data_IF_424084635007
#
_entry.id   IF_424084635007
#
_cell.length_a   1.000
_cell.length_b   1.000
_cell.length_c   1.000
_cell.angle_alpha   90.00
_cell.angle_beta   90.00
_cell.angle_gamma   90.00
#
_symmetry.space_group_name_H-M   'P 1'
#
loop_
_entity.id
_entity.type
_entity.pdbx_description
1 polymer ?
#
# COMPACT_ATOMS: atom_id res chain seq x y z
N UNK A 1 8.18 13.43 -17.72
CA UNK A 1 7.16 11.79 -17.92
C UNK A 1 6.95 11.65 -16.56
N UNK A 2 5.67 11.14 -17.08
CA UNK A 2 5.00 10.38 -15.65
C UNK A 2 5.00 8.76 -16.07
N UNK A 3 4.23 8.44 -14.90
CA UNK A 3 4.06 6.72 -15.22
C UNK A 3 2.39 6.12 -15.06
N UNK A 4 2.31 5.17 -15.91
CA UNK A 4 1.14 4.70 -15.91
C UNK A 4 0.61 3.71 -15.05
N UNK A 5 -0.91 3.78 -14.95
CA UNK A 5 -1.65 2.82 -14.11
C UNK A 5 -2.91 2.39 -14.97
N UNK A 6 -3.80 1.33 -13.71
CA UNK A 6 -5.00 1.21 -14.92
C UNK A 6 -5.74 1.15 -13.68
N UNK A 7 -6.93 0.87 -13.58
CA UNK A 7 -7.77 0.79 -12.75
C UNK A 7 -9.00 -0.44 -12.95
N UNK A 8 -8.97 -1.24 -11.91
CA UNK A 8 -9.60 -2.52 -12.22
C UNK A 8 -10.87 -2.55 -10.96
N UNK A 9 -11.94 -3.51 -11.72
CA UNK A 9 -13.15 -4.16 -11.27
C UNK A 9 -12.86 -5.54 -11.45
N UNK A 10 -14.59 -5.74 -10.64
CA UNK A 10 -15.03 -7.40 -11.39
C UNK A 10 -15.22 -8.07 -12.55
N UNK A 11 -15.16 -6.71 -13.10
CA UNK A 11 -15.14 -6.57 -14.93
C UNK A 11 -13.39 -7.66 -15.72
N UNK A 12 -12.69 -6.67 -14.74
CA UNK A 12 -11.37 -6.63 -15.49
C UNK A 12 -11.21 -8.64 -14.70
N UNK A 13 -10.46 -9.78 -15.53
CA UNK A 13 -9.84 -10.48 -14.83
C UNK A 13 -9.09 -10.38 -13.79
N UNK A 14 -8.76 -11.50 -12.57
CA UNK A 14 -8.47 -11.52 -11.43
C UNK A 14 -6.25 -10.96 -11.64
N UNK A 15 -5.89 -11.56 -13.01
CA UNK A 15 -4.68 -10.91 -13.11
C UNK A 15 -4.56 -10.23 -14.79
N UNK A 16 -4.80 -9.21 -14.69
CA UNK A 16 -5.03 -8.07 -15.57
C UNK A 16 -3.49 -8.24 -16.35
N UNK A 17 -2.96 -7.69 -17.30
CA UNK A 17 -1.63 -7.07 -18.03
C UNK A 17 -0.72 -6.18 -17.17
N UNK A 18 0.13 -6.65 -16.61
CA UNK A 18 0.62 -5.24 -15.93
C UNK A 18 1.85 -4.85 -16.60
N UNK A 19 1.92 -4.95 -17.83
CA UNK A 19 2.98 -4.49 -18.27
C UNK A 19 3.49 -2.82 -18.55
N UNK A 20 4.36 -2.64 -17.66
CA UNK A 20 4.97 -0.98 -18.42
C UNK A 20 3.76 -0.14 -17.29
N UNK A 21 2.85 -0.88 -16.08
CA UNK A 21 2.47 -0.44 -15.36
C UNK A 21 3.63 -0.06 -13.69
N UNK A 22 2.89 1.10 -13.33
CA UNK A 22 3.34 1.42 -11.76
C UNK A 22 2.59 1.05 -11.12
N UNK A 23 0.88 1.05 -11.43
CA UNK A 23 0.12 1.54 -10.04
C UNK A 23 -0.82 1.12 -10.63
N UNK A 24 -2.15 0.29 -9.77
CA UNK A 24 -3.24 -0.05 -9.87
C UNK A 24 -4.09 0.16 -8.77
N UNK A 25 -5.47 0.80 -9.48
CA UNK A 25 -6.22 0.69 -8.74
C UNK A 25 -7.32 -0.56 -8.54
N UNK A 26 -8.04 -0.98 -7.50
CA UNK A 26 -8.56 -2.07 -7.39
C UNK A 26 -10.07 -2.00 -6.93
N UNK A 27 -11.22 -1.68 -6.94
CA UNK A 27 -12.57 -1.27 -6.36
C UNK A 27 -12.90 -2.65 -5.69
N UNK A 28 -12.53 -2.66 -4.04
CA UNK A 28 -13.30 -3.74 -3.01
C UNK A 28 -14.55 -3.52 -2.90
N UNK A 29 -15.16 -2.28 -2.59
CA UNK A 29 -16.72 -2.59 -2.33
C UNK A 29 -17.23 -1.54 -3.23
N UNK A 30 -18.89 -1.89 -3.13
CA UNK A 30 -19.98 -0.63 -3.38
C UNK A 30 -20.98 -0.82 -2.25
N UNK A 31 -21.44 0.13 -1.92
CA UNK A 31 -22.50 0.58 -1.14
C UNK A 31 -22.02 -0.32 0.27
N UNK A 32 -22.98 -1.15 0.97
CA UNK A 32 -23.40 -1.67 2.08
C UNK A 32 -23.31 -3.64 1.94
N UNK A 33 -22.67 -3.65 0.63
CA UNK A 33 -23.19 -5.26 0.16
C UNK A 33 -22.69 -5.83 -1.01
N UNK A 34 -21.74 -4.75 -1.38
CA UNK A 34 -21.13 -5.59 -2.67
C UNK A 34 -19.53 -5.72 -2.13
N UNK A 35 -18.85 -6.77 -2.16
CA UNK A 35 -17.62 -6.73 -2.49
C UNK A 35 -16.93 -7.65 -3.88
N UNK A 36 -16.15 -6.73 -4.83
CA UNK A 36 -15.89 -7.05 -5.75
C UNK A 36 -14.98 -8.65 -5.53
N UNK A 37 -15.21 -9.99 -5.78
CA UNK A 37 -15.38 -11.22 -5.70
C UNK A 37 -13.37 -11.74 -6.21
N UNK A 38 -13.09 -10.82 -6.84
CA UNK A 38 -11.83 -10.90 -8.02
C UNK A 38 -10.63 -9.49 -7.01
N UNK A 39 -11.27 -8.93 -6.09
CA UNK A 39 -10.31 -8.01 -5.49
C UNK A 39 -8.98 -8.21 -4.57
N UNK A 40 -8.81 -9.74 -4.11
CA UNK A 40 -8.00 -10.25 -3.43
C UNK A 40 -7.04 -10.81 -4.47
N UNK A 41 -7.23 -11.34 -5.90
CA UNK A 41 -6.05 -11.76 -5.99
C UNK A 41 -5.78 -10.58 -6.79
N UNK A 42 -6.21 -9.67 -7.59
CA UNK A 42 -6.45 -8.64 -7.98
C UNK A 42 -4.99 -7.91 -7.23
N UNK A 43 -5.52 -7.19 -6.48
CA UNK A 43 -4.23 -6.42 -5.24
C UNK A 43 -2.80 -7.94 -4.88
N UNK A 44 -3.28 -9.41 -5.22
CA UNK A 44 -1.52 -10.12 -5.12
C UNK A 44 -1.20 -10.27 -5.67
N UNK A 45 -1.42 -9.69 -7.50
CA UNK A 45 -0.86 -9.81 -8.79
C UNK A 45 -0.33 -8.72 -9.00
N UNK A 46 -1.23 -7.33 -8.36
CA UNK A 46 -0.37 -5.90 -8.53
C UNK A 46 0.40 -6.09 -7.69
N UNK A 47 0.49 -6.28 -6.46
CA UNK A 47 1.95 -6.49 -5.65
C UNK A 47 3.04 -7.10 -6.07
N UNK A 48 2.68 -8.10 -6.46
CA UNK A 48 3.54 -9.38 -6.57
C UNK A 48 4.54 -9.15 -8.40
N UNK A 49 3.56 -8.16 -9.03
CA UNK A 49 3.76 -7.38 -10.02
C UNK A 49 4.76 -5.91 -10.03
N UNK A 50 5.20 -6.02 -8.49
CA UNK A 50 5.84 -4.34 -7.83
C UNK A 50 4.96 -3.16 -8.12
N UNK A 51 3.90 -3.16 -8.40
CA UNK A 51 3.09 -1.97 -8.17
C UNK A 51 2.45 -1.18 -7.23
N UNK A 52 2.33 -0.36 -7.26
CA UNK A 52 1.58 0.60 -6.04
C UNK A 52 0.24 0.00 -6.15
N UNK A 53 -0.26 -0.56 -5.28
CA UNK A 53 -1.86 -1.04 -5.19
C UNK A 53 -2.71 0.33 -3.62
N UNK A 54 -3.55 0.40 -4.82
CA UNK A 54 -4.79 1.20 -4.51
C UNK A 54 -5.68 0.74 -4.37
N UNK A 55 -6.98 0.67 -2.66
CA UNK A 55 -8.13 0.07 -3.15
C UNK A 55 -9.23 1.38 -3.05
N UNK A 56 -10.52 1.29 -3.84
CA UNK A 56 -11.33 1.72 -4.21
C UNK A 56 -12.88 1.69 -3.50
N UNK A 57 -13.97 2.37 -3.31
CA UNK A 57 -14.83 2.25 -2.65
C UNK A 57 -15.81 3.09 -3.56
N UNK A 58 -17.05 2.42 -3.85
CA UNK A 58 -17.84 3.28 -4.74
C UNK A 58 -19.40 3.56 -4.16
N UNK A 59 -19.44 5.11 -3.43
CA UNK A 59 -20.42 4.91 -2.29
C UNK A 59 -22.02 4.82 -3.08
N UNK A 60 -22.53 4.35 -1.99
CA UNK A 60 -24.53 4.79 -2.29
C UNK A 60 -24.44 5.83 -1.41
N UNK A 61 -24.60 6.90 -2.09
CA UNK A 61 -24.34 8.52 -0.94
C UNK A 61 -25.94 8.29 -0.44
N UNK A 62 -26.79 7.83 -0.24
CA UNK A 62 -27.97 7.97 0.60
C UNK A 62 -27.95 6.62 1.56
N UNK A 63 -26.65 6.58 2.40
CA UNK A 63 -26.38 5.68 3.13
C UNK A 63 -25.40 6.36 3.90
N UNK A 64 -25.06 5.82 5.40
CA UNK A 64 -24.38 6.27 6.00
C UNK A 64 -23.11 6.50 5.61
N UNK A 65 -22.27 7.14 5.89
CA UNK A 65 -20.86 7.50 5.67
C UNK A 65 -20.08 6.39 6.28
N UNK A 66 -20.12 6.62 7.19
CA UNK A 66 -19.43 5.77 8.65
C UNK A 66 -19.28 4.34 8.73
N UNK A 67 -20.70 3.97 7.97
CA UNK A 67 -21.33 2.27 7.47
C UNK A 67 -20.68 2.01 6.53
N UNK A 68 -20.97 2.92 5.27
CA UNK A 68 -19.91 2.13 4.17
C UNK A 68 -18.75 2.20 4.47
N UNK A 69 -17.87 3.22 5.03
CA UNK A 69 -16.42 3.47 4.98
C UNK A 69 -15.93 2.52 6.14
N UNK A 70 -16.94 2.07 7.04
CA UNK A 70 -16.34 1.05 8.43
C UNK A 70 -16.59 -0.63 7.04
N UNK A 71 -16.94 -0.31 6.49
CA UNK A 71 -17.48 -1.52 5.43
C UNK A 71 -16.38 -1.72 4.36
N UNK A 72 -16.07 -0.60 3.81
CA UNK A 72 -14.63 -0.67 3.04
C UNK A 72 -13.49 -1.33 3.67
N UNK A 73 -13.18 -0.58 4.98
CA UNK A 73 -12.24 -0.56 5.79
C UNK A 73 -11.85 -2.15 6.38
N UNK A 74 -13.36 -2.14 6.62
CA UNK A 74 -13.13 -3.87 7.30
C UNK A 74 -12.59 -5.27 6.35
N UNK A 75 -12.73 -4.89 4.93
CA UNK A 75 -12.45 -5.71 3.79
C UNK A 75 -10.72 -6.28 3.43
N UNK A 76 -10.29 -4.86 3.90
CA UNK A 76 -8.70 -4.59 3.44
C UNK A 76 -7.67 -4.90 4.75
N UNK A 77 -6.97 -6.35 5.08
CA UNK A 77 -5.80 -5.70 6.34
C UNK A 77 -4.66 -4.17 5.47
N UNK A 78 -4.92 -3.03 5.61
CA UNK A 78 -4.51 -2.61 5.21
C UNK A 78 -3.08 -2.43 5.29
N UNK A 79 -2.06 -1.72 4.80
CA UNK A 79 -0.30 -1.90 4.90
C UNK A 79 0.12 -0.41 4.53
N UNK A 80 0.96 0.25 5.43
CA UNK A 80 1.87 1.47 4.76
C UNK A 80 2.10 1.52 3.61
N UNK A 81 1.89 2.37 2.63
CA UNK A 81 1.59 2.77 1.17
C UNK A 81 0.67 1.50 0.38
N UNK A 82 -0.48 1.27 0.47
CA UNK A 82 -1.79 1.04 0.15
C UNK A 82 -2.62 2.79 0.28
N UNK A 83 -2.89 2.68 -0.77
CA UNK A 83 -3.70 3.86 -1.39
C UNK A 83 -5.29 3.88 -1.14
N UNK A 84 -5.56 4.39 -0.29
CA UNK A 84 -7.28 4.74 -0.28
C UNK A 84 -7.82 5.86 -1.26
N UNK A 85 -9.58 4.57 -1.54
CA UNK A 85 -9.53 6.00 -2.72
C UNK A 85 -11.41 5.69 -2.45
N UNK A 86 -12.00 7.25 -2.33
CA UNK A 86 -13.48 7.27 -2.64
C UNK A 86 -13.27 7.51 -4.39
N UNK A 87 -14.31 6.94 -4.80
CA UNK A 87 -14.34 6.75 -6.21
C UNK A 87 -15.82 7.74 -5.77
N UNK A 88 -15.93 8.97 -6.26
CA UNK A 88 -16.88 9.97 -5.86
C UNK A 88 -18.03 10.33 -7.31
N UNK A 89 -18.93 9.39 -7.66
CA UNK A 89 -19.46 9.57 -8.52
C UNK A 89 -20.62 9.23 -8.39
N UNK A 90 -22.03 9.72 -8.76
CA UNK A 90 -23.56 9.50 -8.57
C UNK A 90 -23.94 9.71 -9.71
N UNK A 91 -23.66 9.45 -11.40
CA UNK A 91 -24.57 9.42 -12.12
C UNK A 91 -25.31 7.86 -12.21
N UNK A 92 -25.22 7.15 -11.22
CA UNK A 92 -25.68 5.64 -11.37
C UNK A 92 -27.10 5.63 -10.27
N UNK A 93 -27.70 4.51 -10.66
CA UNK A 93 -29.06 4.49 -10.17
C UNK A 93 -28.99 4.48 -8.33
N UNK A 94 -28.50 3.87 -7.85
CA UNK A 94 -28.52 3.92 -5.90
C UNK A 94 -28.01 5.55 -5.78
N UNK A 95 -27.45 6.52 -6.74
CA UNK A 95 -27.39 7.75 -6.51
C UNK A 95 -28.59 8.91 -7.39
N UNK A 96 -29.57 8.34 -7.91
CA UNK A 96 -30.28 9.17 -8.82
C UNK A 96 -31.19 10.21 -8.18
N UNK A 97 -31.74 9.38 -6.58
CA UNK A 97 -32.42 10.39 -5.73
C UNK A 97 -31.41 11.26 -4.51
N UNK A 98 -30.31 11.55 -4.80
CA UNK A 98 -29.48 11.57 -3.73
C UNK A 98 -28.99 12.89 -4.00
N UNK A 99 -29.35 14.35 -3.27
CA UNK A 99 -29.03 15.73 -4.04
C UNK A 99 -27.45 15.87 -4.07
N UNK A 100 -27.53 16.74 -4.87
CA UNK A 100 -25.97 16.75 -5.26
C UNK A 100 -25.64 17.69 -4.16
N UNK A 101 -25.93 18.76 -3.47
CA UNK A 101 -25.52 18.92 -2.01
C UNK A 101 -25.11 17.70 -0.70
N UNK A 102 -26.21 17.13 -1.09
CA UNK A 102 -25.77 15.88 -0.07
C UNK A 102 -24.64 14.63 -0.68
N UNK A 103 -24.85 14.53 -1.96
CA UNK A 103 -23.55 14.27 -2.59
C UNK A 103 -22.13 14.69 -1.75
N UNK A 104 -21.58 16.26 -2.16
CA UNK A 104 -20.60 17.05 -1.75
C UNK A 104 -20.65 16.66 -0.61
N UNK A 105 -21.15 16.85 0.73
CA UNK A 105 -21.10 16.82 1.49
C UNK A 105 -21.00 15.13 2.44
N UNK A 106 -21.37 14.66 1.69
CA UNK A 106 -20.87 12.62 1.70
C UNK A 106 -19.57 12.84 1.56
N UNK A 107 -18.64 13.39 0.49
CA UNK A 107 -17.22 12.97 -0.03
C UNK A 107 -16.50 13.52 1.20
N UNK A 108 -16.72 14.96 1.52
CA UNK A 108 -16.22 15.22 2.85
C UNK A 108 -16.35 14.58 3.87
N UNK A 109 -16.95 14.17 4.15
CA UNK A 109 -17.22 14.12 5.44
C UNK A 109 -16.61 12.11 5.07
N UNK A 110 -16.72 11.52 4.41
CA UNK A 110 -16.20 10.84 4.02
C UNK A 110 -14.55 9.95 4.09
N UNK A 111 -13.90 10.97 3.41
CA UNK A 111 -12.52 11.35 3.41
C UNK A 111 -12.01 11.78 4.56
N UNK A 112 -12.63 12.23 5.61
CA UNK A 112 -12.54 12.81 7.11
C UNK A 112 -12.41 11.57 7.71
N UNK A 113 -13.12 11.48 7.84
CA UNK A 113 -13.39 10.08 8.37
C UNK A 113 -12.78 8.92 8.20
N UNK A 114 -12.32 8.24 6.83
CA UNK A 114 -11.31 7.34 6.67
C UNK A 114 -10.10 7.75 7.04
N UNK A 115 -9.74 8.93 6.68
CA UNK A 115 -8.59 9.52 7.09
C UNK A 115 -7.79 9.32 8.49
N UNK A 116 -8.86 9.81 9.67
CA UNK A 116 -8.82 9.67 11.07
C UNK A 116 -8.87 8.01 10.82
N UNK A 117 -9.12 7.05 10.51
CA UNK A 117 -9.14 5.67 10.85
C UNK A 117 -7.71 5.15 9.85
N UNK A 118 -7.50 5.73 9.02
CA UNK A 118 -6.13 5.32 8.48
C UNK A 118 -5.33 6.32 8.84
N UNK A 119 -4.45 6.85 9.67
CA UNK A 119 -3.86 8.41 9.53
C UNK A 119 -2.37 8.46 8.59
N UNK A 120 -2.19 7.04 8.48
CA UNK A 120 -0.75 6.45 7.85
C UNK A 120 -1.00 6.36 6.90
N UNK A 121 -2.16 6.08 6.22
CA UNK A 121 -1.88 5.68 4.30
C UNK A 121 -2.97 7.39 4.07
N UNK A 122 -2.30 7.17 2.74
CA UNK A 122 -2.89 8.27 1.73
C UNK A 122 -4.24 7.80 1.33
N UNK A 123 -5.46 8.76 1.78
CA UNK A 123 -6.20 8.69 1.51
C UNK A 123 -7.32 9.90 0.68
N UNK A 124 -7.58 9.67 -0.63
CA UNK A 124 -7.55 10.31 -1.61
C UNK A 124 -9.45 10.38 -2.48
N UNK A 125 -9.46 10.97 -3.41
CA UNK A 125 -10.38 10.86 -4.23
C UNK A 125 -10.49 10.97 -5.37
N UNK A 126 -11.39 10.12 -6.44
CA UNK A 126 -12.17 9.96 -7.83
C UNK A 126 -13.06 10.61 -7.61
N UNK A 127 -12.90 11.60 -8.59
CA UNK A 127 -14.39 11.81 -9.59
C UNK A 127 -13.85 12.72 -11.33
N UNK A 128 -15.38 12.55 -12.19
CA UNK A 128 -15.06 13.11 -13.27
C UNK A 128 -14.90 14.99 -13.30
N UNK A 129 -14.59 15.41 -14.35
CA UNK A 129 -14.41 16.90 -14.49
C UNK A 129 -15.92 17.60 -14.16
N UNK A 130 -16.74 16.90 -14.36
CA UNK A 130 -18.35 17.77 -14.14
C UNK A 130 -18.60 17.42 -13.00
N UNK A 131 -18.24 16.45 -12.12
CA UNK A 131 -18.47 16.61 -10.83
C UNK A 131 -17.59 17.43 -9.97
N UNK A 132 -16.20 17.40 -10.26
CA UNK A 132 -15.53 18.31 -9.48
C UNK A 132 -15.82 19.91 -10.43
N UNK A 133 -16.11 20.04 -10.87
CA UNK A 133 -16.61 21.27 -11.01
C UNK A 133 -17.99 22.09 -11.18
N UNK A 134 -18.99 21.02 -10.57
CA UNK A 134 -20.61 21.78 -11.12
C UNK A 134 -21.13 21.01 -9.29
N UNK A 135 -20.19 19.77 -8.79
CA UNK A 135 -21.05 18.80 -7.55
C UNK A 135 -20.11 19.90 -6.54
N UNK A 136 -18.63 19.62 -6.52
CA UNK A 136 -17.78 19.70 -5.49
C UNK A 136 -18.21 21.73 -4.95
N UNK A 137 -18.01 22.31 -3.91
CA UNK A 137 -18.08 23.14 -3.52
C UNK A 137 -16.58 23.88 -2.52
N UNK A 138 -16.10 22.45 -1.98
CA UNK A 138 -15.07 22.21 -1.30
C UNK A 138 -13.56 22.77 -1.60
N UNK A 139 -13.55 22.37 -2.89
CA UNK A 139 -11.38 21.75 -3.43
C UNK A 139 -11.00 20.65 -2.23
N UNK A 140 -11.59 20.31 -1.41
CA UNK A 140 -11.02 19.43 -0.55
C UNK A 140 -11.36 18.03 -0.85
N UNK A 141 -10.07 17.07 -1.34
CA UNK A 141 -9.86 15.54 -1.71
C UNK A 141 -9.32 14.82 -0.92
N UNK A 142 -8.68 15.14 0.08
CA UNK A 142 -7.71 14.66 1.14
C UNK A 142 -6.66 14.91 0.56
N UNK A 143 -5.54 13.61 0.82
CA UNK A 143 -4.70 13.71 0.17
C UNK A 143 -3.79 13.76 -1.11
N UNK A 144 -4.79 13.24 -2.03
CA UNK A 144 -4.61 13.24 -3.25
C UNK A 144 -6.02 13.21 -4.06
N UNK A 145 -6.14 13.72 -5.20
CA UNK A 145 -7.14 13.90 -6.40
C UNK A 145 -6.49 12.97 -7.54
N UNK A 146 -7.30 12.25 -7.61
CA UNK A 146 -7.58 11.37 -8.99
C UNK A 146 -8.18 11.94 -10.29
N UNK A 147 -8.37 12.40 -11.57
CA UNK A 147 -9.75 12.94 -12.06
C UNK A 147 -9.39 12.05 -13.39
N UNK A 148 -10.56 11.78 -13.53
CA UNK A 148 -11.37 11.61 -14.93
C UNK A 148 -11.57 12.25 -16.20
N UNK A 149 -11.06 12.75 -17.25
CA UNK A 149 -11.26 13.53 -18.02
C UNK A 149 -11.58 12.29 -19.64
N UNK A 150 -12.91 12.93 -20.41
CA UNK A 150 -12.93 12.50 -21.41
C UNK A 150 -12.11 12.89 -22.65
N UNK A 151 -11.47 12.50 -23.73
CA UNK A 151 -11.13 12.54 -24.71
C UNK A 151 -9.44 13.44 -24.60
N UNK A 152 -9.06 13.59 -23.44
CA UNK A 152 -7.68 14.38 -23.04
C UNK A 152 -6.60 13.82 -23.31
N UNK A 153 -4.98 13.79 -23.27
CA UNK A 153 -4.12 13.87 -23.02
C UNK A 153 -3.81 13.31 -21.80
N UNK A 154 -2.73 11.72 -21.94
CA UNK A 154 -2.46 11.54 -20.42
C UNK A 154 -1.54 12.66 -19.69
N UNK A 155 -1.95 12.76 -18.39
CA UNK A 155 -1.50 14.02 -17.73
C UNK A 155 -1.67 15.24 -18.03
N UNK A 156 -2.85 15.44 -19.03
CA UNK A 156 -3.48 16.68 -19.08
C UNK A 156 -5.08 16.74 -18.66
N UNK A 157 -5.42 16.90 -18.01
CA UNK A 157 -6.72 17.15 -17.32
C UNK A 157 -7.59 18.01 -17.07
N UNK A 158 -6.88 19.13 -17.52
CA UNK A 158 -7.48 20.13 -18.74
C UNK A 158 -8.59 21.21 -16.88
N UNK A 159 -7.74 20.76 -15.89
CA UNK A 159 -8.51 21.28 -14.46
C UNK A 159 -7.19 21.79 -13.81
N UNK A 160 -7.27 22.67 -13.44
CA UNK A 160 -6.14 23.70 -12.46
C UNK A 160 -5.79 23.10 -11.02
N UNK A 161 -6.39 22.14 -10.34
CA UNK A 161 -6.60 21.66 -9.35
C UNK A 161 -5.00 21.08 -9.13
N UNK A 162 -4.49 20.51 -7.96
CA UNK A 162 -3.13 19.98 -8.00
C UNK A 162 -3.71 18.50 -7.75
N UNK A 163 -3.76 18.20 -8.70
CA UNK A 163 -4.16 16.50 -9.38
C UNK A 163 -2.94 15.64 -9.22
N UNK A 164 -2.92 14.29 -8.76
CA UNK A 164 -1.64 13.45 -8.47
C UNK A 164 -2.25 12.51 -9.85
N UNK A 165 -3.44 11.57 -10.16
CA UNK A 165 -3.70 10.57 -11.11
C UNK A 165 -4.88 11.29 -12.02
N UNK A 166 -4.41 10.96 -12.86
CA UNK A 166 -5.12 11.45 -14.28
C UNK A 166 -6.36 10.16 -15.23
N UNK A 167 -7.67 9.48 -15.36
CA UNK A 167 -7.51 8.28 -16.04
C UNK A 167 -8.10 9.55 -17.19
N UNK A 168 -7.07 8.37 -18.22
CA UNK A 168 -7.19 9.82 -19.58
C UNK A 168 -8.53 8.63 -20.65
N UNK A 169 -8.23 7.17 -19.93
CA UNK A 169 -8.92 6.75 -21.33
C UNK A 169 -9.53 5.43 -20.66
N UNK A 170 -11.45 5.04 -20.93
CA UNK A 170 -11.90 4.25 -20.45
C UNK A 170 -12.05 2.93 -21.99
N UNK A 171 -11.59 3.05 -22.48
CA UNK A 171 -11.48 2.26 -24.21
C UNK A 171 -11.10 0.91 -23.71
N UNK A 172 -11.85 -0.24 -23.13
CA UNK A 172 -11.25 -1.93 -22.61
C UNK A 172 -10.76 -2.01 -21.37
N UNK A 173 -9.75 -0.80 -20.74
CA UNK A 173 -9.48 -1.06 -19.63
C UNK A 173 -9.54 0.37 -19.33
N UNK A 174 -9.62 1.05 -18.26
CA UNK A 174 -9.22 2.05 -17.57
C UNK A 174 -7.74 2.59 -17.79
N UNK A 175 -7.40 3.56 -18.05
CA UNK A 175 -6.34 4.21 -17.98
C UNK A 175 -5.53 4.88 -17.46
N UNK A 176 -4.73 5.27 -16.43
CA UNK A 176 -4.21 6.48 -15.89
C UNK A 176 -2.73 6.41 -15.77
N UNK A 177 -2.80 8.25 -15.37
CA UNK A 177 -1.42 8.19 -15.66
C UNK A 177 -1.12 9.16 -14.54
N UNK A 178 -0.12 8.92 -13.43
CA UNK A 178 0.48 9.92 -12.59
C UNK A 178 1.16 10.66 -12.81
N UNK A 179 1.37 12.02 -12.21
CA UNK A 179 2.37 13.03 -12.54
C UNK A 179 3.76 12.77 -12.15
N UNK A 180 3.87 11.82 -11.51
CA UNK A 180 5.00 11.65 -10.53
C UNK A 180 6.20 10.40 -11.98
N UNK A 181 7.22 10.88 -11.72
CA UNK A 181 8.62 10.62 -12.98
C UNK A 181 8.69 9.19 -12.63
N UNK A 182 8.30 8.46 -11.63
CA UNK A 182 9.02 7.12 -11.14
C UNK A 182 7.83 6.41 -10.41
N UNK A 183 8.14 5.06 -10.40
CA UNK A 183 7.33 3.99 -9.72
C UNK A 183 8.21 4.10 -8.10
N UNK A 184 9.37 4.65 -8.31
CA UNK A 184 10.14 4.48 -7.04
C UNK A 184 9.76 6.32 -6.22
N UNK A 185 9.23 7.12 -7.15
CA UNK A 185 8.93 8.36 -6.24
C UNK A 185 7.67 7.70 -6.14
N UNK A 186 6.55 7.56 -6.60
CA UNK A 186 5.13 6.86 -6.21
C UNK A 186 5.26 5.64 -5.12
N UNK A 187 6.14 5.00 -4.94
CA UNK A 187 6.43 4.01 -3.58
C UNK A 187 6.52 5.35 -2.60
N UNK A 188 7.54 6.14 -2.53
CA UNK A 188 8.42 6.80 -1.63
C UNK A 188 6.89 8.16 -1.10
N UNK A 189 6.68 8.24 -2.05
CA UNK A 189 4.93 9.09 -1.89
C UNK A 189 3.96 8.65 -1.17
N UNK A 190 3.95 7.15 -1.42
CA UNK A 190 2.91 6.62 -1.22
C UNK A 190 3.23 6.23 0.50
N UNK A 191 4.41 5.95 0.82
CA UNK A 191 4.62 5.94 2.81
C UNK A 191 4.56 7.63 2.74
N UNK A 192 3.71 7.28 4.03
CA UNK A 192 3.98 8.87 4.74
C UNK A 192 4.88 8.95 5.49
N UNK A 193 6.09 9.94 5.21
CA UNK A 193 7.39 9.32 5.99
C UNK A 193 7.20 9.57 7.38
N UNK A 194 8.06 8.94 8.18
CA UNK A 194 8.18 8.96 9.75
C UNK A 194 8.35 10.94 10.17
N UNK A 195 8.50 11.55 9.48
CA UNK A 195 9.11 13.18 9.13
C UNK A 195 8.03 13.66 10.04
N UNK A 196 6.52 13.40 9.45
CA UNK A 196 5.53 14.13 10.00
C UNK A 196 4.75 13.33 11.12
N UNK A 197 5.36 12.39 12.06
CA UNK A 197 5.02 11.98 13.35
C UNK A 197 6.58 12.46 14.22
N UNK A 198 6.52 13.42 14.69
CA UNK A 198 7.75 13.83 15.62
C UNK A 198 6.58 13.23 17.00
N UNK A 199 7.08 12.14 17.68
CA UNK A 199 7.19 11.43 18.36
C UNK A 199 7.29 12.65 19.57
N UNK A 200 6.47 13.54 20.40
CA UNK A 200 6.61 14.72 21.21
C UNK A 200 7.45 13.47 22.09
N UNK A 201 8.63 14.94 22.50
CA UNK A 201 9.50 14.08 24.19
C UNK A 201 8.45 13.44 25.50
N UNK A 202 7.13 13.95 25.30
CA UNK A 202 5.77 14.06 26.19
C UNK A 202 5.66 12.06 25.90
N UNK A 203 5.06 11.68 24.45
CA UNK A 203 4.61 10.62 23.86
C UNK A 203 5.96 9.59 24.13
N UNK A 204 7.02 10.19 23.81
CA UNK A 204 8.59 9.02 24.92
C UNK A 204 8.64 8.92 25.66
N UNK A 205 8.25 10.18 26.62
CA UNK A 205 8.19 10.09 27.98
C UNK A 205 7.01 8.99 28.58
N UNK A 206 5.85 9.31 27.73
CA UNK A 206 4.44 8.05 28.27
C UNK A 206 4.56 7.07 28.14
N UNK A 207 5.29 6.93 26.71
CA UNK A 207 5.68 4.83 26.55
C UNK A 207 6.62 4.43 27.42
N UNK A 208 8.14 5.64 27.76
CA UNK A 208 8.99 5.26 28.52
C UNK A 208 8.25 5.07 29.77
N UNK A 209 7.87 5.84 30.60
CA UNK A 209 6.65 5.33 31.88
C UNK A 209 6.24 4.03 31.70
N UNK A 210 5.28 3.70 30.78
CA UNK A 210 4.65 3.00 30.84
C UNK A 210 5.13 1.25 30.07
N UNK A 211 6.22 1.70 29.92
CA UNK A 211 6.83 0.70 29.89
C UNK A 211 8.12 0.22 30.93
N UNK A 212 8.34 1.19 31.70
CA UNK A 212 9.53 1.31 32.67
C UNK A 212 8.68 1.38 34.03
N UNK A 213 7.87 1.83 34.30
CA UNK A 213 6.95 1.34 36.00
C UNK A 213 5.83 0.11 36.10
N UNK A 214 5.91 -0.96 35.48
CA UNK A 214 5.53 -1.65 35.66
C UNK A 214 6.11 -2.85 36.32
N UNK A 215 5.85 -2.20 37.92
CA UNK A 215 6.40 -3.05 39.06
C UNK A 215 5.81 -4.43 39.34
N UNK A 216 5.66 -5.61 38.52
CA UNK A 216 4.79 -6.64 39.91
C UNK A 216 5.76 -6.59 40.82
N UNK A 217 4.91 -7.26 42.08
CA UNK A 217 5.57 -7.98 42.76
C UNK A 217 5.57 -9.16 42.41
N UNK A 218 7.23 -10.24 42.14
CA UNK A 218 6.70 -11.41 41.80
C UNK A 218 6.46 -12.41 42.87
N UNK A 219 5.84 -13.34 42.57
CA UNK A 219 5.25 -14.68 43.43
C UNK A 219 5.85 -15.20 44.73
N UNK A 220 7.27 -14.62 45.03
CA UNK A 220 7.99 -14.66 46.05
C UNK A 220 9.05 -13.76 46.42
N UNK A 221 8.30 -13.11 47.47
CA UNK A 221 9.06 -11.94 48.06
C UNK A 221 10.08 -12.36 48.71
N UNK A 222 10.79 -13.26 48.73
CA UNK A 222 12.65 -13.58 49.10
C UNK A 222 12.96 -13.93 47.68
N UNK A 223 12.84 -13.69 46.66
CA UNK A 223 13.99 -13.32 45.53
C UNK A 223 13.65 -12.54 44.29
N UNK A 224 13.75 -10.98 44.73
CA UNK A 224 13.22 -10.12 43.98
C UNK A 224 14.00 -10.00 42.63
N UNK A 225 12.82 -10.15 41.59
CA UNK A 225 13.22 -9.74 39.93
C UNK A 225 14.63 -9.27 40.01
N UNK A 226 15.55 -8.79 39.78
CA UNK A 226 16.94 -7.84 39.50
C UNK A 226 15.95 -7.48 38.24
N UNK A 227 15.14 -7.04 37.74
CA UNK A 227 15.06 -5.89 36.57
C UNK A 227 15.93 -5.51 35.80
N UNK A 228 16.70 -5.08 36.59
CA UNK A 228 18.24 -4.21 35.78
C UNK A 228 19.43 -5.13 35.51
N UNK A 229 19.30 -6.66 35.88
CA UNK A 229 19.81 -7.60 34.93
C UNK A 229 18.95 -8.72 33.90
N UNK A 230 18.14 -8.35 34.08
CA UNK A 230 17.26 -9.10 32.94
C UNK A 230 16.87 -8.32 31.81
N UNK A 231 17.18 -6.57 31.88
CA UNK A 231 17.14 -5.92 30.93
C UNK A 231 18.35 -5.63 30.22
N UNK A 232 19.28 -6.03 30.93
CA UNK A 232 20.99 -6.00 30.45
C UNK A 232 21.32 -7.28 29.87
N UNK A 233 20.69 -8.76 29.81
CA UNK A 233 20.28 -9.56 29.05
C UNK A 233 19.65 -9.56 27.53
N UNK A 234 18.58 -8.86 27.72
CA UNK A 234 17.28 -8.21 26.75
C UNK A 234 18.21 -7.66 25.87
N UNK A 235 18.91 -6.56 26.13
CA UNK A 235 19.83 -5.83 25.66
C UNK A 235 21.15 -6.33 24.38
N UNK A 236 21.65 -7.28 25.36
CA UNK A 236 22.52 -8.18 25.15
C UNK A 236 22.01 -9.21 23.91
N UNK A 237 20.68 -9.58 23.54
CA UNK A 237 20.13 -10.80 23.09
C UNK A 237 19.65 -9.79 21.74
N UNK A 238 19.61 -8.66 22.15
CA UNK A 238 19.05 -7.82 20.64
C UNK A 238 20.15 -7.14 19.99
N UNK A 239 21.15 -6.91 20.73
CA UNK A 239 22.51 -6.17 19.91
C UNK A 239 23.03 -7.88 19.27
N UNK A 240 23.36 -8.89 19.89
CA UNK A 240 23.45 -10.05 19.07
C UNK A 240 22.67 -10.41 17.89
N UNK A 241 21.42 -10.28 18.01
CA UNK A 241 20.26 -10.74 16.54
C UNK A 241 20.60 -9.44 15.43
N UNK A 242 20.77 -8.06 16.12
CA UNK A 242 20.94 -7.58 14.58
C UNK A 242 22.25 -7.69 14.70
N UNK A 243 23.30 -7.97 15.49
CA UNK A 243 25.09 -8.03 14.40
C UNK A 243 24.91 -9.37 13.34
N UNK A 244 24.10 -10.56 13.96
CA UNK A 244 23.74 -11.70 13.33
C UNK A 244 23.06 -11.24 12.35
N UNK A 245 21.97 -10.42 11.89
CA UNK A 245 21.08 -10.50 10.72
C UNK A 245 22.02 -9.34 9.26
N UNK A 246 22.58 -8.49 10.33
CA UNK A 246 23.90 -7.65 9.57
C UNK A 246 24.77 -8.13 9.19
N UNK A 247 25.47 -9.27 9.23
CA UNK A 247 25.99 -9.88 9.02
C UNK A 247 25.26 -11.00 7.84
N UNK A 248 24.06 -11.87 8.14
CA UNK A 248 23.99 -12.22 7.14
C UNK A 248 23.14 -11.50 5.94
N UNK A 249 23.08 -10.16 5.82
CA UNK A 249 22.58 -9.39 5.11
C UNK A 249 24.11 -8.93 3.99
N UNK A 250 24.96 -8.87 4.79
CA UNK A 250 26.17 -8.38 3.58
C UNK A 250 26.65 -10.15 2.97
N UNK A 251 26.44 -11.08 4.08
CA UNK A 251 26.56 -12.93 3.54
C UNK A 251 26.04 -12.77 2.09
N UNK A 252 24.77 -12.36 2.32
CA UNK A 252 23.62 -12.32 0.90
C UNK A 252 23.81 -11.32 0.04
N UNK A 253 24.55 -10.07 -0.01
CA UNK A 253 25.15 -8.86 -0.85
C UNK A 253 26.37 -9.79 -1.76
N UNK A 254 27.31 -10.27 -0.92
CA UNK A 254 28.20 -10.63 -1.47
C UNK A 254 27.57 -12.17 -2.39
N UNK A 255 27.33 -12.85 -2.07
CA UNK A 255 26.34 -13.99 -2.74
C UNK A 255 26.01 -13.62 -4.22
N UNK A 256 25.25 -12.55 -4.54
CA UNK A 256 24.56 -11.40 -5.05
C UNK A 256 25.23 -11.13 -6.24
N UNK A 257 26.55 -10.70 -5.37
CA UNK A 257 27.37 -10.28 -6.20
C UNK A 257 28.20 -11.32 -6.96
N UNK A 258 28.31 -12.49 -6.32
CA UNK A 258 29.20 -13.65 -7.12
C UNK A 258 28.31 -13.96 -7.94
N UNK A 259 26.95 -14.56 -7.97
CA UNK A 259 26.13 -14.76 -9.31
C UNK A 259 26.11 -13.60 -10.17
N UNK A 260 26.09 -12.81 -9.65
CA UNK A 260 26.11 -11.87 -11.36
C UNK A 260 27.14 -11.46 -11.67
N UNK A 261 28.43 -12.00 -11.08
CA UNK A 261 30.11 -12.13 -12.23
C UNK A 261 30.03 -13.14 -12.45
N UNK A 262 29.28 -14.49 -12.11
CA UNK A 262 29.40 -15.81 -12.65
C UNK A 262 28.35 -15.52 -14.02
N UNK A 263 26.91 -14.94 -13.77
CA UNK A 263 26.39 -15.08 -14.93
C UNK A 263 26.74 -14.15 -16.23
N UNK A 264 27.74 -13.34 -15.90
CA UNK A 264 28.22 -12.38 -16.85
C UNK A 264 29.75 -13.05 -17.43
N UNK A 265 30.33 -14.22 -16.63
CA UNK A 265 31.09 -15.43 -17.13
C UNK A 265 30.27 -16.34 -18.17
N UNK A 266 29.38 -16.90 -18.00
CA UNK A 266 28.84 -18.06 -18.47
C UNK A 266 28.37 -16.98 -19.83
N UNK A 267 27.60 -16.19 -19.84
CA UNK A 267 27.23 -15.52 -20.83
C UNK A 267 28.04 -15.15 -22.15
N UNK A 268 29.62 -15.19 -21.59
CA UNK A 268 30.87 -14.87 -22.89
C UNK A 268 31.00 -16.60 -23.25
N UNK A 269 30.74 -17.07 -22.52
CA UNK A 269 30.94 -19.03 -23.16
C UNK A 269 30.54 -19.33 -23.87
N UNK A 270 29.09 -18.78 -24.28
CA UNK A 270 28.51 -19.71 -25.32
C UNK A 270 27.38 -20.45 -24.99
N UNK A 271 26.31 -20.75 -24.63
CA UNK A 271 25.40 -22.34 -24.33
C UNK A 271 23.83 -22.15 -23.59
N UNK A 272 24.43 -20.93 -22.92
CA UNK A 272 22.68 -20.74 -21.84
C UNK A 272 22.76 -19.40 -21.90
N UNK A 273 21.17 -19.09 -21.87
CA UNK A 273 20.70 -17.52 -21.83
C UNK A 273 20.95 -16.77 -20.33
N UNK A 274 21.21 -15.81 -20.26
CA UNK A 274 21.33 -14.84 -18.73
C UNK A 274 19.77 -15.42 -17.86
N UNK A 275 18.52 -15.60 -18.63
CA UNK A 275 17.41 -15.86 -17.79
C UNK A 275 17.50 -17.44 -17.44
N UNK A 276 17.81 -18.36 -18.02
CA UNK A 276 18.21 -19.72 -17.38
C UNK A 276 19.53 -19.24 -16.36
N UNK A 277 20.42 -18.62 -16.19
CA UNK A 277 21.44 -18.58 -15.42
C UNK A 277 20.49 -17.84 -14.12
N UNK A 278 19.77 -17.05 -14.56
CA UNK A 278 19.01 -16.37 -12.83
C UNK A 278 18.24 -17.01 -12.29
N UNK A 279 17.48 -18.04 -13.39
CA UNK A 279 16.24 -18.82 -13.04
C UNK A 279 16.60 -20.06 -11.95
N UNK A 280 18.07 -20.90 -12.61
CA UNK A 280 18.83 -21.78 -11.48
C UNK A 280 19.16 -21.33 -10.11
N UNK A 281 19.97 -19.82 -10.35
CA UNK A 281 20.01 -19.58 -9.60
C UNK A 281 19.20 -19.29 -7.90
N UNK A 282 17.96 -18.61 -8.29
CA UNK A 282 16.81 -18.23 -7.58
C UNK A 282 16.17 -18.96 -6.95
N UNK A 283 16.43 -20.67 -7.88
CA UNK A 283 15.66 -22.12 -7.25
C UNK A 283 16.55 -22.60 -6.48
N UNK A 284 17.84 -22.18 -6.41
CA UNK A 284 19.21 -22.39 -5.30
C UNK A 284 18.64 -21.30 -3.73
N UNK A 285 18.61 -20.44 -4.42
CA UNK A 285 18.34 -19.60 -3.29
C UNK A 285 17.12 -19.69 -2.38
N UNK A 286 15.92 -20.26 -3.08
CA UNK A 286 14.56 -20.41 -2.45
C UNK A 286 14.78 -22.02 -1.56
N UNK A 287 16.00 -22.96 -2.15
CA UNK A 287 15.38 -24.07 -1.57
C UNK A 287 16.30 -23.92 0.29
N UNK A 288 18.01 -23.14 -0.41
CA UNK A 288 18.49 -22.97 0.66
C UNK A 288 17.61 -22.12 1.87
N UNK A 289 17.40 -21.15 1.86
CA UNK A 289 16.07 -20.46 2.40
C UNK A 289 15.12 -21.15 3.27
N UNK A 290 14.46 -22.46 2.05
CA UNK A 290 13.42 -23.21 3.06
C UNK A 290 14.31 -24.04 3.74
N UNK A 291 15.62 -24.43 3.34
CA UNK A 291 15.95 -25.32 4.85
C UNK A 291 16.42 -24.55 5.95
N UNK A 292 16.73 -23.60 5.76
CA UNK A 292 17.05 -22.65 6.94
C UNK A 292 16.00 -21.98 8.00
N UNK A 293 14.64 -22.27 6.92
CA UNK A 293 13.52 -21.50 7.98
C UNK A 293 13.27 -23.37 8.90
N UNK A 294 13.53 -24.40 8.21
CA UNK A 294 12.95 -25.65 8.94
C UNK A 294 14.40 -25.82 10.05
N UNK A 295 15.51 -24.80 9.74
CA UNK A 295 16.18 -24.68 10.74
C UNK A 295 16.81 -23.81 11.81
N UNK A 296 16.07 -23.37 11.67
CA UNK A 296 15.14 -22.22 12.90
C UNK A 296 13.84 -22.38 13.57
N UNK A 297 13.01 -23.26 12.39
CA UNK A 297 11.62 -23.67 13.19
C UNK A 297 12.01 -25.01 13.93
N UNK A 298 13.02 -25.75 14.26
CA UNK A 298 13.18 -26.47 14.65
C UNK A 298 12.70 -28.27 14.04
N UNK A 299 11.71 -27.88 12.80
CA UNK A 299 11.68 -28.63 11.85
C UNK A 299 12.28 -29.32 11.08
N UNK A 300 12.88 -30.81 11.23
CA UNK A 300 14.09 -31.03 10.38
C UNK A 300 13.17 -31.22 9.09
N UNK A 301 14.17 -31.56 7.66
CA UNK A 301 13.25 -31.50 6.52
C UNK A 301 12.41 -32.98 6.45
#
# INVERSE_FOLDING_TARGET
MGIYGQDWSSYQPSTPDTSGLAFAFVKVTEGLNYVNPRWVAQRDHAKAAGLVWGAYHYPHMGNSVQAEADYFLSQVSWKPGDLVVLDWEGYDAANAGVSRGTQAAYKDAWLKYVKSKLPNNRVGMYCNTDYWRNVDTTSYYGDFLWIATAGRAAGDPGIQADWLFHQYSDSGVDRDYCHLSSLADLKAWALIQEADMPLTQADIAAVASAVWNYNEPGPDPKKPVRVGAVMGWMDTVHSNQNAALAKAVAEGAAAQSALSALAAAVGKAGGLTADQVTAAAQAGAAAALKELGHALDGTKP
#
